data_IF_911527629751
#
_entry.id   IF_911527629751
#
_cell.length_a   1.000
_cell.length_b   1.000
_cell.length_c   1.000
_cell.angle_alpha   90.00
_cell.angle_beta   90.00
_cell.angle_gamma   90.00
#
_symmetry.space_group_name_H-M   'P 1'
#
loop_
_entity.id
_entity.type
_entity.pdbx_description
1 polymer ?
#
# COMPACT_ATOMS: atom_id res chain seq x y z
N UNK A 1 11.04 -36.32 54.58
CA UNK A 1 11.21 -35.96 53.63
C UNK A 1 13.00 -36.36 53.39
N UNK A 2 13.62 -37.35 52.34
CA UNK A 2 14.90 -37.63 51.69
C UNK A 2 15.02 -36.32 51.27
N UNK A 3 15.69 -35.81 51.28
CA UNK A 3 16.08 -34.63 50.26
C UNK A 3 17.63 -35.49 50.16
N UNK A 4 17.76 -35.59 48.49
CA UNK A 4 18.72 -36.61 47.64
C UNK A 4 19.85 -34.90 47.76
N UNK A 5 20.78 -35.26 48.56
CA UNK A 5 22.25 -34.63 48.11
C UNK A 5 22.65 -34.76 47.68
N UNK A 6 22.45 -33.17 46.51
CA UNK A 6 23.58 -33.61 44.95
C UNK A 6 22.35 -33.60 43.70
N UNK A 7 21.11 -33.59 44.04
CA UNK A 7 19.73 -33.57 43.29
C UNK A 7 18.91 -32.52 43.11
N UNK A 8 19.09 -31.46 44.23
CA UNK A 8 18.35 -30.46 44.82
C UNK A 8 17.88 -29.71 43.79
N UNK A 9 18.18 -29.40 42.87
CA UNK A 9 18.08 -28.32 41.77
C UNK A 9 17.10 -29.42 41.03
N UNK A 10 17.17 -30.23 40.18
CA UNK A 10 16.32 -31.21 39.85
C UNK A 10 15.14 -32.12 40.46
N UNK A 11 14.71 -32.05 42.08
CA UNK A 11 14.07 -32.39 42.87
C UNK A 11 13.28 -30.79 43.22
N UNK A 12 14.25 -29.52 42.93
CA UNK A 12 13.25 -28.11 42.97
C UNK A 12 12.47 -28.21 41.47
N UNK A 13 13.10 -28.49 40.53
CA UNK A 13 12.53 -28.40 38.81
C UNK A 13 10.87 -29.44 39.14
N UNK A 14 11.15 -30.59 39.86
CA UNK A 14 10.25 -31.32 39.63
C UNK A 14 8.79 -31.13 40.86
N UNK A 15 9.36 -30.42 41.90
CA UNK A 15 8.43 -29.68 42.27
C UNK A 15 7.74 -27.91 41.92
N UNK A 16 8.47 -27.65 41.35
CA UNK A 16 7.78 -26.29 40.69
C UNK A 16 7.04 -26.84 39.66
N UNK A 17 7.31 -27.98 39.18
CA UNK A 17 6.24 -28.43 37.92
C UNK A 17 4.78 -28.72 37.91
N UNK A 18 5.23 -29.76 39.55
CA UNK A 18 3.95 -29.71 40.32
C UNK A 18 3.16 -28.72 40.98
N UNK A 19 4.19 -27.73 41.19
CA UNK A 19 3.03 -26.30 42.03
C UNK A 19 2.64 -25.84 40.40
N UNK A 20 3.15 -25.81 39.19
CA UNK A 20 2.50 -25.27 38.19
C UNK A 20 1.20 -25.88 37.75
N UNK A 21 1.05 -27.40 37.81
CA UNK A 21 0.26 -28.08 37.32
C UNK A 21 -0.80 -28.04 38.59
N UNK A 22 -0.73 -27.27 40.21
CA UNK A 22 -1.83 -27.39 40.86
C UNK A 22 -2.26 -25.89 40.31
N UNK A 23 -1.55 -24.68 40.29
CA UNK A 23 -2.15 -23.80 39.43
C UNK A 23 -2.90 -23.72 38.45
N UNK A 24 -2.54 -24.17 37.59
CA UNK A 24 -3.72 -24.31 36.52
C UNK A 24 -4.58 -24.94 36.87
N UNK A 25 -4.54 -26.16 37.51
CA UNK A 25 -5.80 -26.78 38.26
C UNK A 25 -6.87 -25.44 39.16
N UNK A 26 -6.73 -24.88 39.67
CA UNK A 26 -7.45 -23.58 40.25
C UNK A 26 -7.43 -22.52 39.95
N UNK A 27 -7.20 -22.30 38.54
CA UNK A 27 -7.23 -21.25 38.00
C UNK A 27 -6.37 -20.21 38.28
N UNK A 28 -5.20 -20.28 39.05
CA UNK A 28 -4.45 -19.50 39.38
C UNK A 28 -3.56 -18.97 38.62
N UNK A 29 -3.85 -18.44 37.14
CA UNK A 29 -2.79 -18.17 35.95
C UNK A 29 -2.27 -17.42 36.02
N UNK A 30 -1.84 -16.45 36.97
CA UNK A 30 -0.77 -15.39 36.98
C UNK A 30 0.89 -15.99 38.08
N UNK A 31 0.17 -17.10 38.38
CA UNK A 31 1.42 -17.83 39.07
C UNK A 31 1.81 -18.97 38.79
N UNK A 32 0.70 -19.85 37.71
CA UNK A 32 1.34 -20.63 36.70
C UNK A 32 2.05 -19.75 35.33
N UNK A 33 1.68 -19.18 34.78
CA UNK A 33 2.96 -17.72 34.36
C UNK A 33 3.70 -17.71 34.73
N UNK A 34 4.17 -17.38 36.12
CA UNK A 34 5.43 -17.02 36.62
C UNK A 34 6.77 -17.85 36.76
N UNK A 35 5.97 -19.61 36.58
CA UNK A 35 6.95 -20.70 36.86
C UNK A 35 7.53 -21.25 35.62
N UNK A 36 6.69 -20.65 34.23
CA UNK A 36 6.87 -20.83 32.48
C UNK A 36 8.79 -20.75 32.37
N UNK A 37 8.81 -19.55 32.73
CA UNK A 37 10.31 -19.19 32.53
C UNK A 37 11.36 -20.26 32.85
N UNK A 38 11.41 -20.67 34.08
CA UNK A 38 11.97 -21.80 35.45
C UNK A 38 12.11 -23.19 34.74
N UNK A 39 10.76 -23.45 33.60
CA UNK A 39 10.20 -24.52 33.54
C UNK A 39 10.98 -25.01 32.60
N UNK A 40 11.19 -24.15 31.49
CA UNK A 40 11.40 -23.73 29.70
C UNK A 40 13.79 -24.53 30.26
N UNK A 41 14.21 -24.10 31.22
CA UNK A 41 15.56 -24.12 31.49
C UNK A 41 15.71 -25.64 32.21
N UNK A 42 14.10 -26.18 32.97
CA UNK A 42 14.25 -27.52 33.63
C UNK A 42 14.88 -28.71 32.85
N UNK A 43 15.70 -30.00 33.46
CA UNK A 43 16.24 -30.94 32.39
C UNK A 43 15.39 -31.80 32.41
N UNK A 44 15.60 -32.48 31.58
CA UNK A 44 15.00 -34.04 31.38
C UNK A 44 13.09 -33.49 30.30
N UNK A 45 12.49 -34.48 30.75
CA UNK A 45 11.43 -34.64 29.94
C UNK A 45 10.17 -33.02 30.60
N UNK A 46 10.82 -31.99 31.27
CA UNK A 46 9.58 -31.34 32.03
C UNK A 46 9.14 -30.20 30.82
N UNK A 47 10.27 -30.11 29.97
CA UNK A 47 9.94 -29.19 29.11
C UNK A 47 8.97 -29.21 27.85
N UNK A 48 9.28 -30.42 27.73
CA UNK A 48 8.52 -30.74 26.78
C UNK A 48 6.84 -30.98 27.73
N UNK A 49 6.74 -31.67 28.61
CA UNK A 49 5.66 -31.61 29.04
C UNK A 49 4.63 -30.51 29.44
N UNK A 50 5.75 -29.51 29.69
CA UNK A 50 4.74 -28.13 29.56
C UNK A 50 4.46 -26.88 28.26
N UNK A 51 5.07 -27.32 27.22
CA UNK A 51 5.14 -27.12 25.81
C UNK A 51 3.53 -27.84 25.02
N UNK A 52 3.49 -28.71 26.02
CA UNK A 52 2.04 -29.78 25.56
C UNK A 52 0.72 -29.38 25.82
N UNK A 53 0.95 -28.66 27.50
CA UNK A 53 0.47 -28.26 28.43
C UNK A 53 -0.28 -26.93 27.67
N UNK A 54 1.13 -25.77 27.22
CA UNK A 54 0.79 -24.87 26.87
C UNK A 54 -0.03 -24.74 25.45
N UNK A 55 0.11 -26.08 24.40
CA UNK A 55 -0.65 -26.18 23.68
C UNK A 55 -2.02 -26.25 23.49
N UNK A 56 -2.44 -27.53 24.96
CA UNK A 56 -3.62 -27.52 25.09
C UNK A 56 -4.89 -26.71 25.55
N UNK A 57 -3.85 -25.79 26.91
CA UNK A 57 -4.82 -24.48 26.79
C UNK A 57 -5.11 -23.43 25.58
N UNK A 58 -4.39 -23.45 24.50
CA UNK A 58 -4.75 -22.86 23.46
C UNK A 58 -5.59 -23.45 22.54
N UNK A 59 -5.25 -24.60 22.72
CA UNK A 59 -6.33 -25.23 22.03
C UNK A 59 -7.95 -25.83 22.07
N UNK A 60 -8.07 -25.76 23.53
CA UNK A 60 -9.42 -26.02 24.16
C UNK A 60 -9.91 -24.69 25.09
N UNK A 61 -10.16 -23.56 24.73
CA UNK A 61 -10.64 -22.25 25.16
C UNK A 61 -11.82 -22.92 26.33
N UNK A 62 -12.56 -23.60 25.40
CA UNK A 62 -14.26 -23.79 26.53
C UNK A 62 -13.69 -24.94 27.63
N UNK A 63 -12.52 -25.41 27.59
CA UNK A 63 -11.72 -26.47 28.93
C UNK A 63 -11.54 -25.61 30.06
N UNK A 64 -10.96 -24.67 29.80
CA UNK A 64 -10.15 -23.78 30.97
C UNK A 64 -11.64 -23.34 31.96
N UNK A 65 -10.53 -23.44 32.99
CA UNK A 65 -11.40 -23.12 34.08
C UNK A 65 -11.62 -21.65 35.03
N UNK A 66 -12.27 -20.73 33.81
CA UNK A 66 -12.39 -19.56 34.15
C UNK A 66 -13.22 -19.13 35.36
N UNK A 67 -13.20 -18.08 36.18
CA UNK A 67 -14.26 -17.16 36.86
C UNK A 67 -15.21 -16.93 35.95
N UNK A 68 -16.16 -16.34 36.74
CA UNK A 68 -17.17 -15.47 36.23
C UNK A 68 -16.62 -13.93 35.00
N UNK A 69 -16.00 -13.67 35.94
CA UNK A 69 -15.00 -12.12 35.23
C UNK A 69 -13.78 -12.72 34.37
N UNK A 70 -13.80 -13.49 33.41
CA UNK A 70 -11.85 -13.98 32.95
C UNK A 70 -13.12 -14.82 31.62
N UNK A 71 -13.05 -14.04 30.73
CA UNK A 71 -13.51 -15.31 29.34
C UNK A 71 -12.25 -16.02 28.76
N UNK A 72 -12.58 -17.09 28.35
CA UNK A 72 -11.93 -18.25 28.09
C UNK A 72 -11.44 -18.16 26.79
N UNK A 73 -12.02 -17.54 26.22
CA UNK A 73 -11.11 -17.08 24.65
C UNK A 73 -9.80 -15.94 25.18
N UNK A 74 -10.24 -14.96 25.65
CA UNK A 74 -9.30 -14.25 26.05
C UNK A 74 -8.13 -14.75 27.07
N UNK A 75 -8.32 -15.92 27.88
CA UNK A 75 -7.22 -16.55 28.69
C UNK A 75 -6.58 -17.19 27.67
N UNK A 76 -7.12 -17.89 26.62
CA UNK A 76 -6.21 -18.94 25.43
C UNK A 76 -5.58 -17.83 25.39
N UNK A 77 -5.54 -17.01 24.91
CA UNK A 77 -5.14 -15.98 23.96
C UNK A 77 -3.38 -15.22 24.47
N UNK A 78 -4.34 -15.16 25.86
CA UNK A 78 -2.58 -14.81 26.79
C UNK A 78 -1.73 -15.72 26.59
N UNK A 79 -1.90 -17.54 26.77
CA UNK A 79 -1.43 -18.76 26.85
C UNK A 79 -1.15 -18.68 25.93
N UNK A 80 -1.60 -18.14 24.35
CA UNK A 80 -0.98 -18.30 23.15
C UNK A 80 0.38 -17.17 23.14
N UNK A 81 0.62 -16.27 23.83
CA UNK A 81 1.55 -15.07 23.99
C UNK A 81 3.08 -15.72 24.41
N UNK A 82 2.06 -16.58 25.72
CA UNK A 82 3.40 -17.26 26.24
C UNK A 82 3.93 -18.12 25.75
N UNK A 83 3.03 -19.04 24.78
CA UNK A 83 3.15 -20.48 23.70
C UNK A 83 4.11 -19.75 22.82
N UNK A 84 4.34 -18.56 22.23
CA UNK A 84 4.81 -18.11 21.18
C UNK A 84 6.02 -17.89 21.55
N UNK A 85 6.59 -17.09 22.98
CA UNK A 85 7.59 -16.70 23.72
C UNK A 85 7.93 -18.25 23.56
N UNK A 86 8.02 -19.26 24.28
CA UNK A 86 8.57 -20.60 24.54
C UNK A 86 8.72 -21.53 23.37
N UNK A 87 7.88 -21.09 22.07
CA UNK A 87 8.35 -21.97 20.66
C UNK A 87 9.76 -20.94 20.05
N UNK A 88 9.50 -19.34 20.21
CA UNK A 88 10.36 -18.43 19.91
C UNK A 88 12.15 -19.03 20.33
N UNK A 89 12.08 -19.33 21.95
CA UNK A 89 13.76 -19.51 22.74
C UNK A 89 14.04 -21.36 21.82
N UNK A 90 13.09 -22.01 21.63
CA UNK A 90 13.24 -23.24 21.04
C UNK A 90 13.33 -23.18 19.04
N UNK A 91 13.26 -21.91 18.77
CA UNK A 91 13.75 -21.26 17.56
C UNK A 91 12.33 -22.54 16.62
N UNK A 92 11.23 -22.59 17.38
CA UNK A 92 10.50 -23.83 16.62
C UNK A 92 9.27 -22.58 16.30
N UNK A 93 8.96 -23.05 15.35
CA UNK A 93 7.35 -21.83 14.88
C UNK A 93 6.10 -22.66 15.39
N UNK A 94 5.43 -21.64 15.77
CA UNK A 94 3.94 -22.30 16.00
C UNK A 94 2.75 -22.52 14.42
N UNK A 95 1.90 -23.73 14.32
CA UNK A 95 1.39 -23.88 13.31
C UNK A 95 0.49 -23.20 13.35
N UNK A 96 0.15 -22.38 11.74
CA UNK A 96 -0.25 -21.22 11.30
C UNK A 96 -1.85 -21.37 11.71
N UNK A 97 -2.72 -22.77 11.82
CA UNK A 97 -4.09 -22.53 11.79
C UNK A 97 -4.07 -22.31 13.85
N UNK A 98 -3.29 -22.66 14.43
CA UNK A 98 -3.40 -22.27 16.14
C UNK A 98 -3.50 -20.77 16.20
N UNK A 99 -3.26 -19.72 16.13
CA UNK A 99 -3.20 -18.20 16.20
C UNK A 99 -4.90 -18.01 15.05
N UNK A 100 -4.94 -18.19 14.00
CA UNK A 100 -6.39 -18.17 13.49
C UNK A 100 -7.60 -19.05 14.17
N UNK A 101 -7.52 -19.91 14.65
CA UNK A 101 -8.46 -20.74 15.24
C UNK A 101 -9.36 -19.77 16.33
N UNK A 102 -8.15 -19.22 17.31
CA UNK A 102 -8.21 -18.31 18.15
C UNK A 102 -8.70 -16.92 17.68
N UNK A 103 -8.01 -16.17 17.08
CA UNK A 103 -8.40 -15.01 16.17
C UNK A 103 -10.19 -15.43 15.60
N UNK A 104 -10.25 -16.43 15.52
CA UNK A 104 -12.24 -16.46 15.19
C UNK A 104 -13.00 -16.87 16.01
N UNK A 105 -12.57 -17.20 17.43
CA UNK A 105 -12.91 -17.56 18.58
C UNK A 105 -13.46 -16.36 18.78
N UNK A 106 -12.47 -15.40 19.22
CA UNK A 106 -12.52 -14.25 19.68
C UNK A 106 -13.47 -13.50 19.13
N UNK A 107 -12.87 -12.68 17.76
CA UNK A 107 -14.28 -12.66 16.90
C UNK A 107 -15.21 -12.84 16.89
N UNK A 108 -15.82 -14.27 17.06
CA UNK A 108 -17.23 -14.43 16.95
C UNK A 108 -17.98 -14.50 18.74
N UNK A 109 -17.03 -13.67 19.12
CA UNK A 109 -17.84 -13.31 20.68
C UNK A 109 -18.58 -11.72 20.44
N UNK A 110 -17.89 -11.11 19.23
CA UNK A 110 -18.62 -9.56 18.60
C UNK A 110 -19.19 -9.88 17.67
N UNK A 111 -19.65 -10.82 16.99
CA UNK A 111 -20.73 -10.99 15.96
C UNK A 111 -22.23 -11.47 16.62
N UNK A 112 -23.65 -11.03 15.93
CA UNK A 112 -24.36 -10.95 16.26
C UNK A 112 -24.64 -12.32 17.15
N UNK A 113 -25.72 -12.74 17.90
CA UNK A 113 -25.95 -13.69 18.44
C UNK A 113 -27.09 -14.52 17.65
N UNK A 114 -27.35 -14.72 16.84
CA UNK A 114 -28.43 -14.95 15.39
C UNK A 114 -27.80 -16.09 14.48
N UNK A 115 -26.52 -16.22 14.58
CA UNK A 115 -25.79 -17.10 13.49
C UNK A 115 -26.15 -18.53 13.83
N UNK A 116 -26.45 -19.33 13.28
CA UNK A 116 -26.71 -20.93 13.41
C UNK A 116 -25.71 -21.38 13.95
N UNK A 117 -25.28 -22.59 14.47
CA UNK A 117 -24.30 -23.14 15.25
C UNK A 117 -23.67 -24.42 13.90
N UNK A 118 -24.36 -24.65 12.98
CA UNK A 118 -23.74 -25.69 11.94
C UNK A 118 -23.00 -24.50 10.68
N UNK A 119 -23.33 -22.94 10.35
CA UNK A 119 -22.35 -22.27 9.66
C UNK A 119 -21.23 -21.46 10.64
N UNK A 120 -21.79 -21.60 12.23
CA UNK A 120 -20.34 -21.16 12.81
C UNK A 120 -19.23 -22.34 12.80
N UNK A 121 -19.99 -23.91 13.01
CA UNK A 121 -18.63 -24.82 12.72
C UNK A 121 -18.24 -24.89 11.23
N UNK A 122 -19.18 -24.62 10.20
CA UNK A 122 -18.52 -24.78 8.92
C UNK A 122 -17.27 -23.80 8.72
N UNK A 123 -17.60 -22.52 9.31
CA UNK A 123 -16.33 -20.93 9.10
C UNK A 123 -14.96 -21.94 10.19
N UNK A 124 -15.29 -22.64 10.96
CA UNK A 124 -14.28 -22.89 11.78
C UNK A 124 -13.70 -24.18 10.96
N UNK A 125 -14.36 -24.71 10.66
CA UNK A 125 -13.87 -26.35 9.75
C UNK A 125 -12.87 -25.42 8.55
N UNK A 126 -13.50 -24.66 7.91
CA UNK A 126 -12.43 -24.08 6.68
C UNK A 126 -10.94 -23.18 7.58
N UNK A 127 -11.55 -22.50 8.65
CA UNK A 127 -10.06 -22.17 9.08
C UNK A 127 -8.98 -23.23 9.88
N UNK A 128 -9.58 -24.11 10.32
CA UNK A 128 -8.98 -25.17 10.99
C UNK A 128 -7.91 -26.07 9.81
N UNK A 129 -8.57 -26.29 8.51
CA UNK A 129 -7.63 -26.83 7.68
C UNK A 129 -6.10 -26.73 7.07
N UNK A 130 -5.82 -24.90 7.62
CA UNK A 130 -4.11 -24.89 7.35
C UNK A 130 -3.72 -24.99 7.96
N UNK A 131 -3.62 -26.02 8.71
CA UNK A 131 -2.87 -26.87 9.66
C UNK A 131 -2.07 -28.37 9.24
N UNK A 132 -2.70 -28.62 7.64
CA UNK A 132 -2.37 -30.12 7.20
C UNK A 132 -1.00 -29.79 7.01
N UNK A 133 -0.45 -30.85 6.98
CA UNK A 133 1.16 -31.52 7.15
C UNK A 133 1.80 -31.52 5.63
N UNK A 134 2.68 -30.87 5.40
CA UNK A 134 3.38 -30.38 4.19
C UNK A 134 3.90 -31.66 3.72
N UNK A 135 3.33 -33.32 4.37
CA UNK A 135 4.09 -34.34 4.24
C UNK A 135 3.09 -35.09 2.54
N UNK A 136 1.68 -34.75 2.19
CA UNK A 136 1.20 -35.33 0.70
C UNK A 136 1.16 -34.70 -0.57
N UNK A 137 1.87 -35.60 -0.98
CA UNK A 137 2.20 -35.68 -2.67
C UNK A 137 1.05 -34.93 -3.44
N UNK A 138 1.69 -34.16 -3.99
CA UNK A 138 0.93 -32.91 -5.33
C UNK A 138 0.02 -33.43 -5.95
N UNK A 139 -0.20 -35.08 -5.89
CA UNK A 139 -1.72 -36.00 -6.94
C UNK A 139 -2.77 -35.86 -6.02
N UNK A 140 -2.32 -35.97 -4.53
CA UNK A 140 -3.75 -36.26 -4.02
C UNK A 140 -4.58 -34.70 -3.10
N UNK A 141 -3.91 -34.01 -3.26
CA UNK A 141 -4.02 -32.44 -3.41
C UNK A 141 -5.48 -31.99 -3.95
N UNK A 142 -5.45 -32.74 -5.23
CA UNK A 142 -6.43 -32.36 -6.51
C UNK A 142 -7.59 -33.13 -6.05
N UNK A 143 -7.78 -34.15 -4.92
CA UNK A 143 -8.82 -34.98 -4.72
C UNK A 143 -9.61 -34.90 -3.45
N UNK A 144 -9.18 -34.32 -2.59
CA UNK A 144 -9.40 -34.32 -1.51
C UNK A 144 -9.95 -32.21 -0.78
N UNK A 145 -10.10 -31.73 -2.02
CA UNK A 145 -10.63 -30.35 -2.02
C UNK A 145 -11.71 -30.11 -0.92
N UNK A 146 -11.00 -29.19 -0.10
CA UNK A 146 -12.00 -28.59 1.29
C UNK A 146 -13.20 -28.52 1.35
N UNK A 147 -14.23 -28.86 2.33
CA UNK A 147 -15.74 -28.31 2.31
C UNK A 147 -15.53 -26.39 2.11
N UNK A 148 -16.01 -25.92 0.91
CA UNK A 148 -16.38 -24.84 1.08
C UNK A 148 -17.14 -24.53 1.53
N UNK A 149 -17.71 -22.77 1.27
CA UNK A 149 -18.53 -22.34 2.13
C UNK A 149 -19.96 -22.58 1.73
N UNK A 150 -20.70 -23.09 2.06
CA UNK A 150 -22.37 -23.14 1.53
C UNK A 150 -22.80 -21.64 1.08
N UNK A 151 -23.52 -21.87 0.36
CA UNK A 151 -24.77 -20.64 0.19
C UNK A 151 -25.19 -20.25 0.75
N UNK A 152 -26.13 -20.42 2.04
CA UNK A 152 -26.40 -20.03 2.94
C UNK A 152 -25.18 -19.21 3.91
N UNK A 153 -23.82 -19.79 4.70
CA UNK A 153 -22.89 -18.94 4.98
C UNK A 153 -22.57 -17.97 4.21
N UNK A 154 -22.67 -17.90 3.31
CA UNK A 154 -22.05 -16.58 2.04
C UNK A 154 -22.77 -16.06 2.12
N UNK A 155 -24.06 -16.25 2.31
CA UNK A 155 -25.35 -15.18 2.45
C UNK A 155 -25.25 -14.39 3.84
N UNK A 156 -25.00 -15.43 4.79
CA UNK A 156 -25.09 -14.83 6.10
C UNK A 156 -23.76 -13.57 6.53
N UNK A 157 -22.69 -14.02 5.67
CA UNK A 157 -21.64 -12.94 5.48
C UNK A 157 -22.10 -12.11 4.61
N UNK A 158 -22.83 -12.01 4.16
CA UNK A 158 -23.18 -10.54 3.29
C UNK A 158 -24.07 -9.90 3.95
N UNK A 159 -25.01 -10.30 5.13
CA UNK A 159 -25.73 -10.35 5.42
C UNK A 159 -25.19 -9.35 6.91
N UNK A 160 -24.16 -10.07 7.87
CA UNK A 160 -23.33 -9.96 8.43
C UNK A 160 -22.24 -8.21 8.24
N UNK A 161 -22.38 -8.05 7.26
CA UNK A 161 -21.98 -7.03 6.41
C UNK A 161 -22.41 -5.73 6.38
N UNK A 162 -23.74 -5.83 6.57
CA UNK A 162 -25.18 -5.12 6.86
C UNK A 162 -25.28 -4.94 8.35
N UNK A 163 -24.87 -5.84 8.85
CA UNK A 163 -25.43 -5.45 10.48
C UNK A 163 -24.68 -5.10 11.23
N UNK A 164 -22.96 -5.69 10.85
CA UNK A 164 -22.06 -5.22 11.48
C UNK A 164 -20.76 -5.85 10.62
N UNK A 165 -20.53 -4.15 10.26
CA UNK A 165 -19.63 -4.19 9.09
C UNK A 165 -17.63 -4.82 9.40
N UNK A 166 -17.52 -4.13 11.07
CA UNK A 166 -16.12 -4.48 11.34
C UNK A 166 -16.10 -5.60 11.90
N UNK A 167 -16.53 -6.33 12.33
CA UNK A 167 -16.48 -7.74 12.72
C UNK A 167 -16.86 -8.50 11.24
N UNK A 168 -17.33 -8.60 10.59
CA UNK A 168 -17.91 -9.27 9.23
C UNK A 168 -16.46 -9.47 8.26
N UNK A 169 -15.84 -8.04 8.44
CA UNK A 169 -14.84 -7.39 7.29
C UNK A 169 -13.82 -8.10 7.91
N UNK A 170 -13.43 -8.13 9.71
CA UNK A 170 -12.46 -9.07 9.97
C UNK A 170 -12.57 -10.50 9.69
N UNK A 171 -13.63 -11.09 9.91
CA UNK A 171 -14.10 -12.43 9.67
C UNK A 171 -13.63 -12.78 8.50
N UNK A 172 -13.60 -12.06 7.50
CA UNK A 172 -13.46 -12.17 5.80
C UNK A 172 -12.42 -12.70 5.70
N UNK A 173 -11.36 -11.48 6.01
CA UNK A 173 -10.03 -11.36 6.24
C UNK A 173 -9.54 -12.39 6.55
N UNK A 174 -9.77 -13.12 7.85
CA UNK A 174 -9.14 -14.10 8.51
C UNK A 174 -9.50 -15.31 7.63
N UNK A 175 -10.66 -15.98 6.87
CA UNK A 175 -11.27 -16.52 6.15
C UNK A 175 -10.11 -16.76 4.58
N UNK A 176 -9.99 -15.32 4.39
CA UNK A 176 -9.20 -15.14 2.78
C UNK A 176 -7.26 -15.24 3.41
N UNK A 177 -6.88 -15.60 4.49
CA UNK A 177 -5.50 -15.72 4.49
C UNK A 177 -4.82 -14.92 4.01
N UNK A 178 -3.41 -14.91 5.02
CA UNK A 178 -2.54 -14.46 4.18
C UNK A 178 -1.74 -14.58 3.00
N UNK A 179 -1.03 -13.86 2.12
CA UNK A 179 -0.32 -14.28 0.99
C UNK A 179 0.57 -14.66 1.15
N UNK A 180 0.51 -15.88 0.92
CA UNK A 180 1.56 -17.19 0.60
C UNK A 180 1.18 -17.34 -0.86
N UNK A 181 2.15 -16.52 -1.38
CA UNK A 181 2.26 -16.32 -3.13
C UNK A 181 1.90 -18.07 -3.85
N UNK A 182 1.18 -19.01 -3.19
CA UNK A 182 0.70 -20.23 -4.11
C UNK A 182 -0.46 -20.77 -3.65
N UNK A 183 -1.31 -20.03 -3.09
CA UNK A 183 -2.77 -20.43 -3.01
C UNK A 183 -4.36 -20.06 -3.53
N UNK A 184 -4.38 -21.02 -4.79
CA UNK A 184 -5.79 -20.70 -4.73
C UNK A 184 -7.00 -20.81 -3.78
N UNK A 185 -6.39 -20.87 -2.90
CA UNK A 185 -7.55 -21.00 -1.77
C UNK A 185 -7.98 -19.44 -1.04
N UNK A 186 -9.64 -19.55 -1.46
CA UNK A 186 -9.86 -18.38 -1.62
C UNK A 186 -10.96 -17.90 -2.52
N UNK A 187 -10.78 -18.90 -3.71
CA UNK A 187 -11.47 -18.08 -5.12
C UNK A 187 -13.08 -17.87 -5.24
N UNK A 188 -13.00 -19.20 -4.47
CA UNK A 188 -14.99 -19.55 -4.58
C UNK A 188 -15.55 -17.95 -3.86
N UNK A 189 -14.90 -17.99 -3.06
CA UNK A 189 -15.45 -16.76 -2.25
C UNK A 189 -14.83 -15.78 -2.51
N UNK A 190 -14.06 -14.91 -2.91
CA UNK A 190 -13.83 -14.21 -3.77
C UNK A 190 -15.20 -13.52 -4.77
N UNK A 191 -15.17 -14.60 -5.18
CA UNK A 191 -16.11 -14.75 -6.43
C UNK A 191 -17.67 -14.82 -6.67
N UNK A 192 -17.72 -15.61 -5.21
CA UNK A 192 -19.13 -15.21 -4.59
C UNK A 192 -19.29 -13.80 -4.10
N UNK A 193 -18.11 -12.84 -3.03
CA UNK A 193 -18.40 -11.62 -2.76
C UNK A 193 -18.75 -11.21 -4.05
N UNK A 194 -18.13 -11.01 -5.14
CA UNK A 194 -17.77 -10.08 -6.70
C UNK A 194 -19.56 -10.28 -6.69
N UNK A 195 -20.17 -11.28 -6.97
CA UNK A 195 -21.50 -11.59 -7.69
C UNK A 195 -22.42 -11.30 -6.51
N UNK A 196 -22.16 -10.94 -5.21
CA UNK A 196 -22.67 -10.43 -4.49
C UNK A 196 -23.08 -8.86 -4.41
N UNK A 197 -21.75 -8.50 -4.60
CA UNK A 197 -21.53 -6.79 -4.99
C UNK A 197 -22.59 -6.65 -6.31
N UNK A 198 -21.85 -6.75 -7.47
CA UNK A 198 -22.91 -6.73 -8.58
C UNK A 198 -24.49 -6.59 -8.48
N UNK A 199 -24.57 -8.03 -7.57
CA UNK A 199 -26.23 -7.97 -7.37
C UNK A 199 -26.80 -6.23 -6.22
N UNK A 200 -25.89 -6.36 -5.50
CA UNK A 200 -25.96 -5.31 -4.85
C UNK A 200 -26.49 -3.92 -5.21
N UNK A 201 -25.21 -4.00 -6.34
CA UNK A 201 -24.55 -2.38 -7.22
C UNK A 201 -26.34 -2.18 -8.46
N UNK A 202 -26.72 -3.12 -8.85
CA UNK A 202 -27.51 -3.28 -9.78
C UNK A 202 -29.34 -3.37 -8.49
N UNK A 203 -29.30 -3.69 -7.77
CA UNK A 203 -30.34 -3.41 -6.37
C UNK A 203 -30.45 -1.38 -6.69
N UNK A 204 -29.20 -1.41 -6.48
CA UNK A 204 -28.96 -0.04 -6.13
C UNK A 204 -29.28 0.79 -6.92
N UNK A 205 -29.39 0.66 -8.48
CA UNK A 205 -29.65 1.15 -9.79
C UNK A 205 -31.59 1.16 -9.48
N UNK A 206 -32.24 0.10 -8.50
CA UNK A 206 -33.46 0.30 -8.83
C UNK A 206 -34.33 1.16 -8.34
N UNK A 207 -35.64 1.29 -8.37
CA UNK A 207 -36.61 2.58 -7.97
C UNK A 207 -36.82 1.56 -6.73
N UNK A 208 -36.50 0.59 -6.24
CA UNK A 208 -36.83 0.28 -4.45
C UNK A 208 -35.59 0.82 -3.94
N UNK A 209 -35.66 1.44 -3.13
CA UNK A 209 -34.71 2.34 -2.16
C UNK A 209 -33.84 1.63 -1.29
N UNK A 210 -32.51 0.93 -1.56
CA UNK A 210 -31.76 -0.15 -1.71
C UNK A 210 -32.06 -0.45 0.08
N UNK A 211 -31.86 -1.64 0.35
CA UNK A 211 -31.95 -2.02 1.85
C UNK A 211 -30.76 -1.01 2.70
N UNK A 212 -30.98 -0.49 4.11
CA UNK A 212 -30.28 0.17 5.03
C UNK A 212 -28.95 -1.14 4.64
N UNK A 213 -27.88 -0.60 5.13
CA UNK A 213 -26.33 -1.33 5.07
C UNK A 213 -26.21 -2.22 3.67
N UNK A 214 -26.22 -2.08 2.81
CA UNK A 214 -26.03 -2.12 1.47
C UNK A 214 -24.79 -1.61 0.75
N UNK A 215 -24.49 -0.25 1.01
CA UNK A 215 -23.82 0.29 0.81
C UNK A 215 -22.46 0.00 1.66
N UNK A 216 -22.82 -0.30 2.91
CA UNK A 216 -21.74 -0.36 4.29
C UNK A 216 -21.11 -1.82 3.71
N UNK A 217 -22.09 -2.75 3.55
CA UNK A 217 -21.70 -4.48 2.68
C UNK A 217 -20.98 -4.16 1.56
N UNK A 218 -21.27 -3.38 0.52
CA UNK A 218 -20.04 -3.17 -0.59
C UNK A 218 -19.14 -2.59 -0.19
N UNK A 219 -18.76 -2.13 0.63
CA UNK A 219 -17.83 -1.14 0.75
C UNK A 219 -16.73 -2.36 1.62
N UNK A 220 -17.18 -2.63 2.96
CA UNK A 220 -16.80 -4.05 3.58
C UNK A 220 -16.64 -5.28 2.93
N UNK A 221 -16.89 -5.93 1.81
CA UNK A 221 -16.79 -6.90 1.17
C UNK A 221 -15.37 -6.19 0.14
N UNK A 222 -15.69 -4.94 -0.50
CA UNK A 222 -14.91 -4.38 -1.52
C UNK A 222 -13.02 -4.34 -0.70
N UNK A 223 -13.13 -3.65 0.98
CA UNK A 223 -11.90 -3.84 1.48
C UNK A 223 -11.40 -5.22 1.45
N UNK A 224 -12.33 -6.72 1.23
CA UNK A 224 -10.97 -7.95 1.56
C UNK A 224 -11.35 -8.35 0.02
N UNK A 225 -11.49 -7.86 -0.92
CA UNK A 225 -11.55 -8.09 -2.27
C UNK A 225 -9.77 -8.38 -2.43
N UNK A 226 -9.47 -9.35 -3.32
CA UNK A 226 -8.32 -9.27 -3.88
C UNK A 226 -8.00 -9.44 -5.40
N UNK A 227 -6.90 -9.00 -5.93
CA UNK A 227 -6.92 -9.37 -7.22
C UNK A 227 -6.02 -10.48 -7.46
N UNK A 228 -6.42 -11.70 -7.55
CA UNK A 228 -5.88 -12.52 -8.68
C UNK A 228 -5.18 -12.79 -9.49
N UNK A 229 -3.91 -13.35 -9.85
CA UNK A 229 -2.84 -13.54 -11.31
C UNK A 229 -4.58 -14.27 -12.19
N UNK A 230 -5.10 -14.81 -12.09
CA UNK A 230 -6.32 -15.24 -13.24
C UNK A 230 -6.92 -16.35 -12.29
N UNK A 231 -8.42 -16.74 -12.62
CA UNK A 231 -8.83 -15.82 -13.64
C UNK A 231 -10.13 -15.27 -13.08
N UNK A 232 -10.41 -14.31 -12.12
CA UNK A 232 -10.74 -13.26 -11.97
C UNK A 232 -10.91 -11.98 -12.74
N UNK A 233 -10.06 -11.97 -13.65
CA UNK A 233 -9.64 -10.76 -14.58
C UNK A 233 -10.76 -10.43 -15.20
N UNK A 234 -11.42 -10.79 -16.30
CA UNK A 234 -12.71 -10.49 -17.07
C UNK A 234 -13.82 -10.26 -15.65
N UNK A 235 -13.92 -10.75 -14.52
CA UNK A 235 -15.47 -10.68 -14.12
C UNK A 235 -14.76 -9.16 -13.05
N UNK A 236 -13.61 -8.98 -12.51
CA UNK A 236 -12.91 -7.63 -11.79
C UNK A 236 -13.35 -6.77 -12.49
N UNK A 237 -12.75 -6.78 -13.79
CA UNK A 237 -12.90 -5.31 -14.94
C UNK A 237 -14.56 -5.54 -15.01
N UNK A 238 -15.43 -5.99 -15.50
CA UNK A 238 -16.54 -5.61 -15.28
C UNK A 238 -17.25 -5.12 -13.83
N UNK A 239 -16.72 -5.76 -12.62
CA UNK A 239 -16.77 -5.31 -11.42
C UNK A 239 -16.37 -3.88 -11.69
N UNK A 240 -15.15 -3.46 -11.91
CA UNK A 240 -14.58 -1.99 -12.09
C UNK A 240 -15.54 -1.08 -12.81
N UNK A 241 -16.44 -1.70 -14.02
CA UNK A 241 -16.66 -0.72 -14.85
C UNK A 241 -18.36 -0.37 -13.92
N UNK A 242 -19.03 -1.29 -13.16
CA UNK A 242 -20.21 -0.77 -12.74
C UNK A 242 -20.11 -0.30 -11.76
N UNK A 243 -19.21 -0.42 -10.62
CA UNK A 243 -18.67 0.41 -9.41
C UNK A 243 -18.44 1.88 -9.89
N UNK A 244 -17.70 2.19 -11.05
CA UNK A 244 -17.43 3.57 -11.83
C UNK A 244 -18.99 4.04 -12.59
N UNK A 245 -19.68 3.57 -12.45
CA UNK A 245 -20.72 3.79 -13.50
C UNK A 245 -21.92 4.16 -11.99
N UNK A 246 -21.74 3.35 -11.34
CA UNK A 246 -22.49 3.51 -10.11
C UNK A 246 -22.17 4.68 -9.28
N UNK A 247 -20.83 5.07 -8.73
CA UNK A 247 -20.66 6.18 -8.58
C UNK A 247 -20.95 7.62 -9.21
N UNK A 248 -20.51 7.59 -9.80
CA UNK A 248 -21.13 8.59 -11.34
C UNK A 248 -22.52 9.04 -11.34
N UNK A 249 -22.69 8.20 -10.81
CA UNK A 249 -24.81 8.15 -10.76
C UNK A 249 -25.10 9.19 -10.50
N UNK A 250 -26.28 10.36 -10.84
CA UNK A 250 -26.34 11.47 -10.38
C UNK A 250 -27.54 10.74 -8.90
N UNK A 251 -27.43 11.18 -7.75
CA UNK A 251 -27.99 10.70 -6.48
C UNK A 251 -27.62 9.24 -6.37
N UNK A 252 -26.69 8.68 -6.46
CA UNK A 252 -25.84 7.35 -5.92
C UNK A 252 -25.55 7.47 -4.45
N UNK A 253 -25.72 6.39 -3.67
CA UNK A 253 -25.57 6.42 -2.38
C UNK A 253 -23.92 6.06 -1.95
N UNK A 254 -23.33 5.62 -3.04
CA UNK A 254 -21.52 5.42 -3.59
C UNK A 254 -20.92 6.53 -3.47
N UNK A 255 -19.93 6.94 -2.78
CA UNK A 255 -19.05 7.89 -2.74
C UNK A 255 -17.51 7.26 -4.07
N UNK A 256 -17.43 7.83 -4.59
CA UNK A 256 -16.10 7.76 -5.18
C UNK A 256 -14.85 7.45 -4.23
N UNK A 257 -14.70 8.03 -3.31
CA UNK A 257 -13.86 8.43 -2.40
C UNK A 257 -13.59 7.56 -1.37
N UNK A 258 -14.37 6.97 -1.01
CA UNK A 258 -14.81 5.68 -0.17
C UNK A 258 -14.76 4.47 -0.94
N UNK A 259 -14.81 4.37 -2.15
CA UNK A 259 -14.47 3.13 -2.70
C UNK A 259 -13.06 3.04 -3.30
N UNK A 260 -12.12 4.24 -3.35
CA UNK A 260 -10.71 4.03 -3.80
C UNK A 260 -10.37 3.69 -2.48
N UNK A 261 -10.99 4.41 -1.09
CA UNK A 261 -10.36 3.86 -0.15
C UNK A 261 -10.43 2.46 0.24
N UNK A 262 -11.82 1.93 -0.26
CA UNK A 262 -11.60 0.49 0.39
C UNK A 262 -10.60 -0.42 -0.44
N UNK A 263 -10.26 -0.02 -1.79
CA UNK A 263 -9.31 -0.51 -2.85
C UNK A 263 -7.60 -0.22 -2.31
N UNK A 264 -7.72 0.76 -1.87
CA UNK A 264 -6.34 1.14 -1.32
C UNK A 264 -5.61 0.79 -0.18
N UNK A 265 -5.86 -0.92 -0.52
CA UNK A 265 -4.83 -2.00 0.62
C UNK A 265 -3.81 -2.84 -0.09
N UNK A 266 -2.95 -3.60 0.68
CA UNK A 266 -1.67 -3.97 -0.22
C UNK A 266 -2.44 -5.20 -0.99
N UNK A 267 -3.30 -6.15 -0.48
CA UNK A 267 -3.63 -6.85 -1.36
C UNK A 267 -4.58 -6.74 -2.83
N UNK A 268 -5.16 -5.15 -2.80
CA UNK A 268 -6.17 -4.65 -3.47
C UNK A 268 -5.49 -3.75 -4.71
N UNK A 269 -3.77 -3.67 -4.67
CA UNK A 269 -3.56 -2.97 -5.50
C UNK A 269 -3.48 -3.29 -7.29
N UNK A 270 -3.49 -4.44 -7.08
CA UNK A 270 -3.99 -4.74 -8.35
C UNK A 270 -5.89 -4.29 -9.06
N UNK A 271 -6.56 -4.43 -8.09
CA UNK A 271 -7.52 -4.20 -8.16
C UNK A 271 -7.38 -2.39 -8.35
N UNK A 272 -6.90 -1.46 -7.93
CA UNK A 272 -6.69 -0.18 -7.87
C UNK A 272 -6.30 -0.04 -9.07
N UNK A 273 -5.36 -1.03 -9.77
CA UNK A 273 -4.75 -0.36 -10.96
C UNK A 273 -5.81 -0.93 -12.16
N UNK A 274 -7.06 -1.98 -12.22
CA UNK A 274 -7.96 -2.31 -12.95
C UNK A 274 -8.89 -1.50 -12.94
N UNK A 275 -8.95 -0.52 -11.55
CA UNK A 275 -10.04 0.49 -11.54
C UNK A 275 -9.37 1.84 -12.51
N UNK A 276 -8.03 1.87 -12.08
CA UNK A 276 -7.66 2.85 -12.94
C UNK A 276 -7.66 3.24 -14.09
N UNK A 277 -7.21 1.84 -15.12
CA UNK A 277 -7.63 1.42 -16.35
C UNK A 277 -9.27 1.34 -17.19
N UNK A 278 -9.86 1.41 -16.22
CA UNK A 278 -11.32 1.53 -16.27
C UNK A 278 -12.06 2.43 -16.54
N UNK A 279 -11.26 3.32 -15.24
CA UNK A 279 -11.48 4.97 -15.25
C UNK A 279 -10.96 5.91 -16.20
N UNK A 280 -9.70 5.52 -16.67
CA UNK A 280 -8.88 6.19 -18.04
C UNK A 280 -9.98 5.63 -19.73
N UNK A 281 -10.50 4.46 -19.88
CA UNK A 281 -11.18 4.03 -20.89
C UNK A 281 -12.82 4.47 -20.90
N UNK A 282 -13.13 5.13 -19.34
CA UNK A 282 -14.43 5.67 -19.48
C UNK A 282 -14.35 7.11 -18.92
N UNK A 283 -13.31 7.49 -18.79
CA UNK A 283 -13.52 8.89 -18.29
C UNK A 283 -14.05 9.87 -19.31
N UNK A 284 -15.01 10.89 -18.89
CA UNK A 284 -15.57 11.43 -20.21
C UNK A 284 -14.61 12.56 -21.07
N UNK A 285 -15.17 12.16 -21.87
CA UNK A 285 -14.61 12.74 -23.21
C UNK A 285 -15.34 14.04 -22.70
N UNK A 286 -15.54 15.49 -22.26
CA UNK A 286 -15.81 16.40 -22.15
C UNK A 286 -15.25 17.33 -23.51
N UNK A 287 -16.91 17.77 -23.98
CA UNK A 287 -16.99 18.66 -25.06
C UNK A 287 -16.58 19.04 -26.33
N UNK A 288 -16.87 18.49 -27.09
CA UNK A 288 -16.35 19.01 -28.20
C UNK A 288 -16.15 20.71 -28.62
N UNK A 289 -15.05 21.38 -28.12
CA UNK A 289 -14.71 22.51 -28.64
C UNK A 289 -14.13 22.35 -29.94
N UNK A 290 -14.12 23.36 -31.25
CA UNK A 290 -13.47 23.18 -32.43
C UNK A 290 -12.24 23.60 -32.57
N UNK A 291 -10.90 22.86 -32.32
CA UNK A 291 -9.71 22.86 -32.78
C UNK A 291 -8.91 21.94 -33.82
N UNK A 292 -8.51 22.07 -34.67
CA UNK A 292 -8.26 20.66 -35.61
C UNK A 292 -7.06 20.62 -35.72
N UNK A 293 -6.87 19.32 -34.09
CA UNK A 293 -5.96 18.21 -34.25
C UNK A 293 -6.68 17.20 -33.73
N UNK A 294 -6.12 16.00 -33.95
CA UNK A 294 -6.92 14.77 -33.30
C UNK A 294 -6.95 14.52 -32.24
N UNK A 295 -7.94 13.75 -31.65
CA UNK A 295 -8.33 13.48 -30.24
C UNK A 295 -7.63 12.53 -29.82
N UNK A 296 -6.61 12.48 -28.64
CA UNK A 296 -5.69 11.33 -28.43
C UNK A 296 -6.21 10.93 -27.08
N UNK A 297 -6.22 9.95 -26.79
CA UNK A 297 -6.59 9.59 -24.91
C UNK A 297 -4.89 9.90 -24.42
N UNK A 298 -4.55 10.02 -23.73
CA UNK A 298 -3.43 10.61 -22.89
C UNK A 298 -3.19 8.90 -22.37
N UNK A 299 -4.03 7.42 -22.59
CA UNK A 299 -3.25 6.17 -22.94
C UNK A 299 -2.15 6.14 -23.36
N UNK A 300 -2.55 6.78 -25.03
CA UNK A 300 -1.51 6.87 -26.12
C UNK A 300 -0.50 8.12 -26.66
N UNK A 301 -0.47 8.88 -25.52
CA UNK A 301 0.53 10.17 -25.88
C UNK A 301 1.87 9.61 -25.49
N UNK A 302 2.91 10.28 -25.89
CA UNK A 302 4.01 10.11 -25.54
C UNK A 302 3.98 10.68 -23.90
N UNK A 303 4.76 9.96 -22.90
CA UNK A 303 4.54 10.52 -21.47
C UNK A 303 5.00 11.50 -20.97
N UNK A 304 5.33 12.34 -22.02
CA UNK A 304 5.62 13.92 -21.76
C UNK A 304 4.57 14.64 -21.92
N UNK A 305 4.04 14.19 -23.13
CA UNK A 305 2.72 14.82 -24.03
C UNK A 305 1.57 14.75 -22.61
N UNK A 306 1.83 13.31 -22.02
CA UNK A 306 0.63 13.11 -21.20
C UNK A 306 0.53 13.99 -19.71
N UNK A 307 1.83 13.70 -19.52
CA UNK A 307 2.28 14.92 -18.09
C UNK A 307 1.67 16.33 -18.48
N UNK A 308 2.01 16.59 -19.15
CA UNK A 308 1.58 18.43 -19.89
C UNK A 308 0.37 18.42 -19.82
N UNK A 309 -0.28 17.75 -20.69
CA UNK A 309 -1.74 17.43 -20.57
C UNK A 309 -2.54 17.37 -19.05
N UNK A 310 -2.13 16.51 -18.12
CA UNK A 310 -2.16 16.29 -16.97
C UNK A 310 -2.70 16.98 -16.13
N UNK A 311 -1.50 18.10 -15.67
CA UNK A 311 -1.12 19.37 -14.63
C UNK A 311 -1.62 20.65 -15.31
N UNK A 312 -1.78 20.42 -16.80
CA UNK A 312 -2.45 21.76 -17.65
C UNK A 312 -3.88 22.10 -17.14
N UNK A 313 -4.94 20.36 -16.70
CA UNK A 313 -6.37 20.81 -16.25
C UNK A 313 -6.64 22.46 -15.17
N UNK A 314 -7.91 22.87 -15.02
CA UNK A 314 -7.58 23.67 -13.97
C UNK A 314 -8.29 23.06 -12.69
N UNK A 315 -8.72 22.37 -12.74
CA UNK A 315 -9.24 21.26 -11.94
C UNK A 315 -7.74 20.09 -10.84
N UNK A 316 -7.31 20.79 -9.84
CA UNK A 316 -5.72 20.02 -9.22
C UNK A 316 -6.11 18.71 -8.50
N UNK A 317 -7.81 18.41 -8.16
CA UNK A 317 -8.11 17.53 -7.49
C UNK A 317 -8.03 16.11 -8.82
N UNK A 318 -8.68 16.72 -9.53
CA UNK A 318 -8.90 15.93 -11.15
C UNK A 318 -7.44 15.43 -11.53
N UNK A 319 -6.78 16.11 -11.52
CA UNK A 319 -5.12 16.26 -11.61
C UNK A 319 -4.69 15.21 -11.60
N UNK A 320 -5.03 15.39 -10.16
CA UNK A 320 -4.19 14.35 -9.13
C UNK A 320 -4.45 12.94 -9.27
N UNK A 321 -5.87 13.02 -9.26
CA UNK A 321 -6.50 11.41 -9.43
C UNK A 321 -5.84 10.48 -11.38
N UNK A 322 -5.71 11.74 -12.13
CA UNK A 322 -5.49 11.23 -13.52
C UNK A 322 -3.95 10.56 -13.10
N UNK A 323 -3.19 11.63 -12.65
CA UNK A 323 -1.68 11.35 -12.65
C UNK A 323 -1.57 10.20 -11.96
N UNK A 324 -2.22 10.09 -10.55
CA UNK A 324 -1.73 8.90 -9.73
C UNK A 324 -2.40 7.51 -10.47
N UNK A 325 -3.18 7.67 -11.31
CA UNK A 325 -3.72 6.50 -11.85
C UNK A 325 -2.75 5.96 -13.58
N UNK A 326 -2.20 7.46 -14.24
CA UNK A 326 -1.72 7.26 -14.90
C UNK A 326 -0.28 6.63 -14.86
N UNK A 327 0.52 7.18 -13.40
CA UNK A 327 1.67 6.31 -12.62
C UNK A 327 1.16 5.22 -12.23
N UNK A 328 0.33 4.54 -11.84
CA UNK A 328 0.38 3.20 -11.65
C UNK A 328 0.10 2.29 -12.37
N UNK A 329 -0.35 2.91 -13.50
CA UNK A 329 -0.59 1.72 -14.97
C UNK A 329 0.91 1.77 -15.10
N UNK A 330 1.60 2.50 -15.07
CA UNK A 330 3.21 2.91 -15.95
C UNK A 330 4.26 2.29 -15.04
N UNK A 331 3.79 1.82 -13.46
CA UNK A 331 4.80 1.45 -12.80
C UNK A 331 5.63 2.53 -12.50
N UNK A 332 5.81 3.51 -12.61
CA UNK A 332 6.60 4.68 -12.77
C UNK A 332 6.26 5.50 -11.11
N UNK A 333 7.15 6.45 -10.69
CA UNK A 333 7.25 7.23 -9.46
C UNK A 333 6.84 8.31 -10.26
N UNK A 334 5.79 9.63 -9.97
CA UNK A 334 5.28 10.80 -10.57
C UNK A 334 6.24 11.66 -10.47
N UNK A 335 7.00 11.73 -9.14
CA UNK A 335 8.26 12.44 -9.37
C UNK A 335 8.88 12.36 -10.61
N UNK A 336 9.14 11.21 -11.04
CA UNK A 336 10.68 10.37 -12.05
C UNK A 336 9.60 11.03 -13.06
N UNK A 337 8.31 10.82 -13.55
CA UNK A 337 8.02 10.86 -14.53
C UNK A 337 7.72 12.56 -14.89
N UNK A 338 8.16 13.39 -14.14
CA UNK A 338 7.66 15.19 -14.13
C UNK A 338 9.47 15.44 -13.92
N UNK A 339 10.10 14.80 -13.65
CA UNK A 339 11.36 15.42 -13.69
C UNK A 339 11.85 14.82 -15.28
N UNK A 340 11.58 13.46 -15.63
CA UNK A 340 11.30 13.29 -17.01
C UNK A 340 10.90 14.46 -18.11
N UNK A 341 9.92 15.14 -17.84
CA UNK A 341 9.38 15.53 -18.43
C UNK A 341 9.90 16.70 -18.33
N UNK A 342 10.17 17.53 -17.62
CA UNK A 342 10.95 18.72 -17.04
C UNK A 342 12.43 18.83 -18.26
N UNK A 343 13.15 17.77 -18.17
CA UNK A 343 14.39 17.66 -18.54
C UNK A 343 13.82 17.40 -20.22
N UNK A 344 12.91 16.73 -20.39
CA UNK A 344 12.78 17.00 -22.15
C UNK A 344 12.47 18.52 -22.45
N UNK A 345 11.59 19.19 -22.11
CA UNK A 345 11.16 20.19 -22.62
C UNK A 345 12.33 21.67 -22.09
N UNK A 346 13.40 21.14 -20.95
CA UNK A 346 14.45 21.90 -20.83
C UNK A 346 15.34 21.49 -22.12
N UNK A 347 15.79 20.61 -22.74
CA UNK A 347 16.36 19.83 -23.65
C UNK A 347 15.60 20.52 -25.28
N UNK A 348 14.35 20.65 -25.15
CA UNK A 348 14.19 20.98 -26.33
C UNK A 348 13.86 23.04 -26.41
N UNK A 349 13.86 23.54 -25.54
CA UNK A 349 13.94 24.95 -25.07
C UNK A 349 12.57 25.26 -25.01
N UNK A 350 11.44 24.11 -24.54
CA UNK A 350 10.15 24.56 -24.15
C UNK A 350 9.90 25.15 -23.11
N UNK A 351 10.45 26.40 -22.53
CA UNK A 351 10.17 27.17 -21.37
C UNK A 351 8.65 27.72 -21.03
N UNK A 352 7.70 28.25 -21.53
CA UNK A 352 6.25 28.05 -21.60
C UNK A 352 5.54 26.59 -21.27
N UNK A 353 5.64 25.67 -21.48
CA UNK A 353 5.50 24.63 -21.18
C UNK A 353 5.87 23.95 -19.86
N UNK A 354 7.30 24.08 -19.77
CA UNK A 354 7.68 24.38 -18.27
C UNK A 354 7.30 24.69 -17.04
N UNK A 355 7.49 25.93 -17.38
CA UNK A 355 6.70 27.01 -16.79
C UNK A 355 5.12 26.43 -16.36
N UNK A 356 4.13 26.38 -17.40
CA UNK A 356 3.10 25.70 -17.03
C UNK A 356 3.27 24.23 -16.23
N UNK A 357 3.95 23.34 -16.21
CA UNK A 357 4.26 22.42 -15.54
C UNK A 357 4.09 22.81 -13.87
N UNK A 358 4.98 23.15 -14.27
CA UNK A 358 5.32 23.94 -12.63
C UNK A 358 5.00 24.95 -12.37
N UNK A 359 3.88 25.60 -12.44
CA UNK A 359 3.31 27.10 -11.78
C UNK A 359 2.29 26.65 -10.70
N UNK A 360 2.22 25.90 -9.72
CA UNK A 360 1.64 25.07 -8.68
C UNK A 360 2.42 24.24 -7.70
N UNK A 361 2.27 23.28 -8.02
CA UNK A 361 2.56 22.24 -6.75
C UNK A 361 3.83 21.78 -6.77
N UNK A 362 4.49 21.76 -8.41
CA UNK A 362 6.23 21.66 -8.30
C UNK A 362 7.00 22.74 -8.58
N UNK A 363 6.36 23.92 -7.84
CA UNK A 363 7.13 25.38 -7.97
C UNK A 363 7.98 24.73 -7.13
N UNK A 364 8.63 24.49 -6.16
CA UNK A 364 9.44 24.01 -5.47
C UNK A 364 11.07 23.22 -6.49
N UNK A 365 10.55 22.72 -7.57
CA UNK A 365 11.92 21.80 -8.30
C UNK A 365 12.26 23.14 -9.44
N UNK A 366 11.69 24.42 -9.76
CA UNK A 366 11.70 25.44 -10.71
C UNK A 366 13.46 25.66 -10.39
N UNK A 367 13.91 25.86 -9.42
CA UNK A 367 15.29 27.00 -9.19
C UNK A 367 16.49 25.46 -9.43
N UNK A 368 15.75 24.13 -8.95
CA UNK A 368 16.73 23.12 -9.11
C UNK A 368 17.28 22.90 -10.62
N UNK A 369 15.57 23.46 -11.56
CA UNK A 369 15.64 22.72 -12.86
C UNK A 369 16.11 23.85 -13.64
N UNK A 370 16.20 24.83 -13.18
CA UNK A 370 17.48 26.24 -13.61
C UNK A 370 18.54 25.40 -13.32
N UNK A 371 19.36 25.35 -12.45
CA UNK A 371 20.71 25.04 -12.26
C UNK A 371 21.00 23.71 -13.53
N UNK A 372 20.22 22.45 -13.69
CA UNK A 372 20.17 21.33 -14.09
C UNK A 372 19.85 21.63 -15.82
N UNK A 373 19.46 22.60 -16.15
CA UNK A 373 19.10 23.19 -17.45
C UNK A 373 19.97 24.37 -17.85
N UNK A 374 20.76 24.87 -17.36
CA UNK A 374 21.84 25.92 -17.28
C UNK A 374 22.37 25.14 -18.42
N UNK A 375 23.11 24.20 -18.57
CA UNK A 375 23.68 23.50 -19.79
C UNK A 375 23.40 22.81 -21.12
N UNK A 376 21.91 23.09 -20.65
CA UNK A 376 21.13 23.06 -22.19
C UNK A 376 21.13 24.44 -23.00
N UNK A 377 21.11 25.38 -22.54
CA UNK A 377 20.86 26.58 -23.31
C UNK A 377 21.96 26.74 -24.09
N UNK A 378 21.29 27.47 -25.58
CA UNK A 378 22.30 27.57 -26.82
C UNK A 378 22.85 28.91 -26.96
N UNK A 379 21.54 30.00 -26.27
CA UNK A 379 21.84 31.11 -26.12
C UNK A 379 21.90 31.58 -25.25
N UNK A 380 22.10 33.21 -24.88
CA UNK A 380 22.18 34.19 -24.19
C UNK A 380 20.48 34.44 -23.86
N UNK A 381 19.79 34.51 -25.12
CA UNK A 381 18.42 34.78 -25.04
C UNK A 381 17.47 33.59 -24.10
N UNK A 382 17.60 32.07 -24.50
CA UNK A 382 17.41 31.11 -23.91
C UNK A 382 18.31 30.69 -22.40
N UNK A 383 19.27 31.45 -21.70
CA UNK A 383 19.25 31.15 -20.80
C UNK A 383 18.75 32.21 -20.00
N UNK A 384 18.02 33.71 -20.63
CA UNK A 384 17.26 34.74 -19.88
C UNK A 384 15.49 34.26 -19.60
N UNK A 385 15.10 33.84 -20.61
CA UNK A 385 14.07 32.91 -20.95
C UNK A 385 13.93 31.87 -19.58
N UNK A 386 14.78 31.01 -19.72
CA UNK A 386 14.73 30.05 -18.58
C UNK A 386 14.92 30.88 -17.37
N UNK A 387 15.39 31.45 -16.49
CA UNK A 387 15.38 32.20 -15.54
C UNK A 387 14.31 33.09 -15.53
N UNK A 388 13.63 34.26 -16.70
CA UNK A 388 12.58 34.59 -16.19
C UNK A 388 11.46 33.42 -16.08
N UNK A 389 11.40 32.76 -16.53
CA UNK A 389 10.32 31.93 -16.65
C UNK A 389 10.43 31.18 -15.04
N UNK A 390 11.15 30.62 -14.52
CA UNK A 390 11.34 29.35 -13.50
C UNK A 390 11.76 30.13 -12.83
N UNK A 391 12.51 31.66 -12.35
CA UNK A 391 13.37 32.27 -11.42
C UNK A 391 12.05 33.32 -10.71
N UNK A 392 11.03 32.66 -9.68
CA UNK A 392 10.51 34.01 -9.25
C UNK A 392 11.11 34.41 -8.20
N UNK A 393 11.40 35.39 -8.00
CA UNK A 393 11.75 36.40 -7.18
C UNK A 393 11.02 36.47 -5.69
N UNK A 394 9.29 36.32 -5.89
CA UNK A 394 8.92 35.99 -4.96
C UNK A 394 8.35 35.25 -4.14
N UNK A 395 8.42 34.29 -4.38
CA UNK A 395 8.47 32.53 -3.80
C UNK A 395 9.48 32.15 -2.56
N UNK A 396 8.50 32.72 -1.10
CA UNK A 396 9.03 32.37 0.37
C UNK A 396 9.14 31.16 0.51
N UNK A 397 9.21 29.90 -0.38
CA UNK A 397 9.05 29.04 -0.20
C UNK A 397 10.54 27.59 -0.90
N UNK A 398 11.21 28.33 -1.06
CA UNK A 398 12.40 27.64 -1.29
C UNK A 398 13.80 28.05 -0.73
N UNK A 399 14.25 26.97 -0.85
CA UNK A 399 15.52 27.07 -0.50
C UNK A 399 16.88 28.05 -0.48
N UNK A 400 17.43 28.76 0.27
CA UNK A 400 17.96 30.22 0.22
C UNK A 400 19.35 29.91 -0.72
N UNK A 401 20.23 28.95 -0.59
CA UNK A 401 21.24 28.20 -1.30
C UNK A 401 20.70 28.09 -2.83
N UNK A 402 19.95 27.63 -3.23
CA UNK A 402 19.31 27.46 -4.47
C UNK A 402 18.76 28.90 -5.11
N UNK A 403 18.52 29.79 -4.05
CA UNK A 403 18.16 31.64 -4.25
C UNK A 403 19.17 31.90 -4.92
N UNK A 404 20.16 32.26 -3.87
CA UNK A 404 21.29 32.92 -4.22
C UNK A 404 21.80 32.30 -5.32
N UNK A 405 22.00 31.21 -5.84
CA UNK A 405 22.65 30.64 -6.64
C UNK A 405 21.82 30.93 -8.07
N UNK A 406 20.88 31.53 -8.15
CA UNK A 406 20.54 32.03 -9.43
C UNK A 406 19.73 33.19 -9.92
N UNK A 407 20.02 34.16 -8.63
CA UNK A 407 20.28 35.28 -8.32
C UNK A 407 21.69 35.96 -9.10
N UNK A 408 22.57 35.24 -8.44
CA UNK A 408 23.79 34.73 -8.73
C UNK A 408 24.31 34.69 -10.95
N UNK A 409 23.63 34.09 -11.53
CA UNK A 409 23.66 33.22 -12.49
C UNK A 409 22.79 34.83 -13.17
N UNK A 410 21.60 35.58 -12.28
CA UNK A 410 20.75 36.36 -13.26
C UNK A 410 21.86 37.65 -13.13
N UNK A 411 22.89 37.94 -12.45
CA UNK A 411 23.42 38.86 -12.28
C UNK A 411 24.38 39.00 -13.56
N UNK A 412 25.48 37.72 -13.50
CA UNK A 412 26.40 37.74 -14.89
C UNK A 412 25.40 37.74 -16.10
N UNK A 413 24.02 36.96 -16.40
CA UNK A 413 23.75 37.01 -17.15
C UNK A 413 23.47 39.03 -18.13
N UNK A 414 23.42 39.70 -17.08
CA UNK A 414 23.06 41.21 -17.27
C UNK A 414 24.40 41.37 -17.55
N UNK A 415 25.57 41.21 -17.16
CA UNK A 415 27.39 41.84 -17.22
C UNK A 415 27.47 41.40 -18.65
N UNK A 416 26.85 40.06 -19.22
CA UNK A 416 27.37 39.41 -20.43
C UNK A 416 26.41 40.12 -21.43
N UNK A 417 25.32 40.65 -20.81
CA UNK A 417 24.43 41.05 -22.12
C UNK A 417 25.00 42.55 -22.05
N UNK A 418 25.08 43.39 -21.10
CA UNK A 418 25.63 44.52 -21.12
C UNK A 418 27.16 44.30 -22.08
N UNK A 419 28.18 43.82 -22.09
CA UNK A 419 29.48 43.41 -22.95
C UNK A 419 29.15 43.08 -24.55
N UNK A 420 28.01 42.55 -24.80
CA UNK A 420 27.45 42.20 -25.97
C UNK A 420 26.78 43.53 -26.41
N UNK A 421 26.38 44.40 -25.89
CA UNK A 421 25.85 45.47 -26.35
C UNK A 421 26.73 46.53 -26.22
N UNK A 422 28.04 46.61 -26.16
CA UNK A 422 29.18 47.21 -25.48
C UNK A 422 30.11 47.35 -26.46
N UNK A 423 30.05 45.87 -27.45
CA UNK A 423 30.73 45.36 -28.43
C UNK A 423 30.41 45.53 -29.78
N UNK A 424 28.72 45.62 -29.76
CA UNK A 424 28.38 46.44 -30.98
C UNK A 424 28.74 47.92 -31.67
N UNK A 425 29.15 48.91 -30.57
CA UNK A 425 29.08 50.29 -30.88
C UNK A 425 30.79 50.74 -31.35
N UNK A 426 31.43 49.99 -30.84
CA UNK A 426 32.96 49.67 -31.47
C UNK A 426 33.26 49.28 -32.64
N UNK A 427 34.15 49.63 -32.97
CA UNK A 427 34.80 49.35 -34.68
C UNK A 427 35.35 48.10 -35.06
N UNK A 428 34.42 47.40 -36.10
CA UNK A 428 34.78 45.90 -36.53
C UNK A 428 36.28 45.22 -36.23
N UNK A 429 35.87 44.13 -35.65
CA UNK A 429 37.06 43.09 -35.59
C UNK A 429 35.53 41.77 -35.65
N UNK A 430 35.28 40.64 -36.45
CA UNK A 430 34.77 39.30 -36.45
C UNK A 430 35.97 38.46 -35.71
N UNK A 431 35.79 38.43 -34.20
CA UNK A 431 36.29 37.09 -33.87
C UNK A 431 34.81 36.12 -33.61
N UNK A 432 34.51 34.65 -34.20
CA UNK A 432 33.78 33.86 -34.01
C UNK A 432 33.66 33.83 -32.67
N UNK A 433 32.64 34.07 -31.68
CA UNK A 433 32.22 33.72 -30.46
C UNK A 433 32.27 32.23 -30.29
N UNK A 434 32.73 31.34 -29.63
CA UNK A 434 32.61 29.71 -29.35
C UNK A 434 31.28 29.86 -28.68
N UNK A 435 30.59 28.52 -28.75
CA UNK A 435 29.37 28.15 -28.20
C UNK A 435 29.58 28.60 -26.85
N UNK A 436 28.67 28.44 -26.11
CA UNK A 436 28.13 29.34 -24.53
C UNK A 436 29.20 27.66 -23.69
N UNK A 437 28.90 26.73 -24.39
CA UNK A 437 29.71 25.63 -23.94
C UNK A 437 31.22 25.45 -23.33
N UNK A 438 31.77 26.92 -24.20
CA UNK A 438 33.13 26.96 -23.79
C UNK A 438 33.70 28.17 -22.85
N UNK A 439 32.95 29.01 -22.19
CA UNK A 439 32.58 29.63 -21.19
C UNK A 439 32.81 28.87 -20.01
N UNK A 440 33.95 29.22 -19.18
CA UNK A 440 34.79 28.08 -18.27
C UNK A 440 33.69 27.72 -17.34
N UNK A 441 33.69 25.80 -17.58
CA UNK A 441 32.89 25.55 -16.23
C UNK A 441 33.29 25.93 -15.05
N UNK A 442 34.33 26.54 -15.03
CA UNK A 442 34.66 27.22 -13.27
C UNK A 442 34.41 27.77 -12.64
N UNK A 443 33.57 28.72 -13.24
CA UNK A 443 32.71 29.70 -12.48
C UNK A 443 31.44 28.95 -11.89
N UNK A 444 30.85 28.23 -12.56
CA UNK A 444 29.54 27.74 -11.85
C UNK A 444 30.20 26.20 -11.23
N UNK A 445 31.08 25.80 -11.34
CA UNK A 445 31.83 25.11 -11.05
C UNK A 445 32.08 25.24 -9.31
N UNK A 446 32.83 26.49 -9.08
CA UNK A 446 33.16 27.04 -8.31
C UNK A 446 32.50 27.34 -7.57
N UNK A 447 31.03 27.95 -7.81
CA UNK A 447 29.90 28.43 -7.03
C UNK A 447 29.26 27.12 -6.68
N UNK A 448 29.13 26.13 -7.23
CA UNK A 448 28.63 24.55 -7.16
C UNK A 448 29.53 23.92 -5.61
N UNK A 449 31.06 23.87 -6.32
CA UNK A 449 32.02 23.49 -5.32
C UNK A 449 31.75 24.61 -3.85
N UNK A 450 31.61 25.22 -3.57
CA UNK A 450 31.65 26.34 -2.61
C UNK A 450 30.62 26.22 -1.28
N UNK A 451 29.59 25.65 -2.07
CA UNK A 451 27.93 25.34 -1.26
C UNK A 451 27.45 24.40 -0.74
N UNK A 452 27.61 23.19 -1.50
CA UNK A 452 27.67 22.03 -1.68
C UNK A 452 28.70 21.15 -0.86
N UNK A 453 28.42 20.53 0.18
CA UNK A 453 29.59 19.59 0.46
C UNK A 453 29.46 18.17 0.07
N UNK A 454 30.55 17.94 -0.52
CA UNK A 454 31.04 16.82 -1.01
C UNK A 454 29.88 15.22 -1.36
N UNK A 455 29.14 15.12 -1.30
CA UNK A 455 27.85 13.59 -0.62
C UNK A 455 27.94 13.68 -2.49
N UNK A 456 27.18 14.32 -3.44
CA UNK A 456 26.26 14.54 -4.15
C UNK A 456 27.24 14.12 -5.90
N UNK A 457 28.64 14.22 -5.46
CA UNK A 457 29.36 13.95 -6.66
C UNK A 457 29.58 12.21 -7.25
N UNK A 458 28.98 11.36 -6.35
CA UNK A 458 28.66 10.26 -6.73
C UNK A 458 27.82 9.71 -7.75
N UNK A 459 26.61 10.31 -8.30
CA UNK A 459 25.63 9.90 -8.78
C UNK A 459 25.80 10.32 -9.82
N UNK A 460 26.52 11.58 -10.62
CA UNK A 460 27.30 11.72 -11.90
C UNK A 460 27.84 11.38 -12.65
N UNK A 461 28.81 10.45 -11.97
CA UNK A 461 29.81 9.44 -12.29
C UNK A 461 29.40 7.87 -13.03
N UNK A 462 28.22 7.58 -12.59
CA UNK A 462 27.52 6.14 -12.99
C UNK A 462 25.86 6.31 -14.19
N UNK A 463 26.05 7.60 -14.41
CA UNK A 463 25.27 7.63 -15.95
C UNK A 463 26.17 7.90 -17.12
N UNK A 464 27.06 8.08 -17.25
CA UNK A 464 28.28 7.84 -18.13
C UNK A 464 29.00 6.52 -18.77
N UNK A 465 28.61 5.62 -18.06
CA UNK A 465 29.12 4.27 -18.58
C UNK A 465 27.92 3.35 -18.73
N UNK A 466 27.74 3.40 -19.65
CA UNK A 466 26.65 2.79 -20.74
C UNK A 466 26.18 3.10 -21.85
#
# INVERSE_FOLDING_TARGET
>A
MHHPFGEEETASQKQLFGFFCECLRRGEWELAQACVPQLHEAQGDIPKKVEDILQALVMCPSQLRCGQDINPQRLAWVWLLVLEKWLALEKKLLPAGFRRKLEFLLLSEDLPGDIPEDILKELYTVLAQDAADPVLDGNQRQESWPPWLSSEAVALLWDLLREAPQPAQALLELLLGEEDGTGLQGWPLQKALVDLIRKALRALRGPASGHPGAVDAIYGALRTLRCPAEPLGAELRLLCEELLEASRSEGSPLREERLLGCLLHKAGRGLVSLYGHTYAEKAPEKPPMPTPSGKVSPAHLDPERAMLALFSNPDPAQAWKLAYFYCLSNSKHFLEQILVTALTLLKEEDFPSLGCLLDREFSPLSRLLVLLGWTHCQSLASAKRLLQTLHRTQDQGCDKLLRDACDGLWAHLEVLEWCVQQSRYGPAQPAPFPPLGTLDPCSARVAISRHLPCKWFKLTVLTSNK
#
